data_IF_599385584613
#
_entry.id   IF_599385584613
#
_cell.length_a   1.000
_cell.length_b   1.000
_cell.length_c   1.000
_cell.angle_alpha   90.00
_cell.angle_beta   90.00
_cell.angle_gamma   90.00
#
_symmetry.space_group_name_H-M   'P 1'
#
loop_
_entity.id
_entity.type
_entity.pdbx_description
1 polymer ?
#
# COMPACT_ATOMS: atom_id res chain seq x y z
N UNK A 1 -70.88 25.94 83.15
CA UNK A 1 -69.89 25.52 82.25
C UNK A 1 -70.05 24.02 82.37
N UNK A 2 -70.64 23.57 81.13
CA UNK A 2 -70.57 22.39 80.46
C UNK A 2 -70.37 21.49 79.08
N UNK A 3 -70.05 22.73 78.60
CA UNK A 3 -69.66 22.95 77.52
C UNK A 3 -68.28 21.90 76.87
N UNK A 4 -67.16 22.33 78.02
CA UNK A 4 -65.72 21.54 77.97
C UNK A 4 -66.02 20.36 77.81
N UNK A 5 -66.21 19.59 78.99
CA UNK A 5 -66.32 18.11 79.45
C UNK A 5 -66.60 17.29 78.36
N UNK A 6 -67.98 17.78 77.22
CA UNK A 6 -68.30 17.19 76.45
C UNK A 6 -67.15 16.93 75.26
N UNK A 7 -66.76 17.71 74.57
CA UNK A 7 -65.92 17.78 73.99
C UNK A 7 -64.49 17.07 73.99
N UNK A 8 -64.26 16.90 75.52
CA UNK A 8 -62.97 15.72 75.74
C UNK A 8 -63.57 14.06 75.79
N UNK A 9 -64.54 14.19 76.24
CA UNK A 9 -64.92 12.81 76.62
C UNK A 9 -65.63 12.47 74.92
N UNK A 10 -66.12 12.81 73.69
CA UNK A 10 -65.99 12.73 72.36
C UNK A 10 -64.76 12.52 71.88
N UNK A 11 -63.32 13.18 71.86
CA UNK A 11 -62.24 13.32 71.79
C UNK A 11 -62.00 11.79 72.16
N UNK A 12 -61.90 11.18 73.81
CA UNK A 12 -61.38 10.10 73.98
C UNK A 12 -62.17 8.77 73.09
N UNK A 13 -63.23 9.02 73.42
CA UNK A 13 -64.09 7.97 72.28
C UNK A 13 -63.46 7.63 71.60
N UNK A 14 -63.02 8.98 70.38
CA UNK A 14 -62.56 8.29 68.80
C UNK A 14 -61.43 7.63 68.90
N UNK A 15 -60.71 8.16 69.88
CA UNK A 15 -59.12 7.36 70.20
C UNK A 15 -59.32 5.88 69.87
N UNK A 16 -60.61 4.62 71.00
CA UNK A 16 -60.38 3.31 70.68
C UNK A 16 -60.74 3.01 69.23
N UNK A 17 -61.43 3.83 68.51
CA UNK A 17 -61.75 3.20 67.25
C UNK A 17 -60.17 3.17 66.32
N UNK A 18 -59.76 4.23 66.56
CA UNK A 18 -58.56 4.33 65.12
C UNK A 18 -57.37 3.46 65.91
N UNK A 19 -57.04 3.12 66.60
CA UNK A 19 -56.25 2.58 67.06
C UNK A 19 -55.86 1.04 66.75
N UNK A 20 -56.81 0.40 66.51
CA UNK A 20 -56.14 -0.77 65.77
C UNK A 20 -55.79 -0.70 64.07
N UNK A 21 -56.31 0.28 63.46
CA UNK A 21 -55.74 0.97 62.44
C UNK A 21 -54.38 1.33 62.43
N UNK A 22 -54.26 1.83 63.49
CA UNK A 22 -52.91 2.48 63.22
C UNK A 22 -51.61 1.60 63.17
N UNK A 23 -51.48 0.63 64.09
CA UNK A 23 -50.61 -0.40 63.93
C UNK A 23 -50.14 -0.94 62.20
N UNK A 24 -51.36 -1.18 61.68
CA UNK A 24 -51.44 -1.81 60.12
C UNK A 24 -50.44 -0.57 59.38
N UNK A 25 -51.11 0.44 59.62
CA UNK A 25 -50.59 1.69 58.64
C UNK A 25 -48.90 2.03 58.96
N UNK A 26 -48.50 1.28 59.97
CA UNK A 26 -47.17 1.91 60.51
C UNK A 26 -46.32 0.76 60.16
N UNK A 27 -46.78 -0.52 60.03
CA UNK A 27 -46.19 -1.68 59.41
C UNK A 27 -46.11 -1.59 58.14
N UNK A 28 -46.80 -1.11 57.18
CA UNK A 28 -46.99 -0.21 55.90
C UNK A 28 -45.99 0.69 55.63
N UNK A 29 -46.43 1.76 56.18
CA UNK A 29 -44.73 2.96 56.13
C UNK A 29 -43.57 2.57 56.39
N UNK A 30 -43.33 1.35 57.06
CA UNK A 30 -42.04 1.00 57.54
C UNK A 30 -41.58 0.21 56.04
N UNK A 31 -42.67 -0.89 55.53
CA UNK A 31 -42.77 -1.77 54.31
C UNK A 31 -42.43 -1.10 53.48
N UNK A 32 -42.85 0.66 53.26
CA UNK A 32 -42.88 1.48 51.50
C UNK A 32 -41.38 1.82 51.95
N UNK A 33 -41.12 2.49 53.33
CA UNK A 33 -39.44 2.77 53.74
C UNK A 33 -38.33 1.88 52.81
N UNK A 34 -38.68 0.64 53.58
CA UNK A 34 -37.25 -0.38 53.45
C UNK A 34 -37.70 -0.57 51.63
N UNK A 35 -38.64 -0.38 51.13
CA UNK A 35 -38.64 -0.64 49.41
C UNK A 35 -38.25 0.47 48.90
N UNK A 36 -38.41 1.80 49.38
CA UNK A 36 -37.72 3.09 48.88
C UNK A 36 -36.26 2.86 48.96
N UNK A 37 -35.57 2.37 49.78
CA UNK A 37 -34.06 2.24 50.36
C UNK A 37 -33.61 1.28 49.35
N UNK A 38 -33.94 0.06 49.46
CA UNK A 38 -33.75 -0.98 48.27
C UNK A 38 -34.18 -0.97 46.52
N UNK A 39 -34.90 -0.04 46.00
CA UNK A 39 -35.27 0.30 45.20
C UNK A 39 -33.66 1.25 44.50
N UNK A 40 -33.62 2.51 45.74
CA UNK A 40 -32.64 3.38 45.05
C UNK A 40 -31.37 2.43 45.71
N UNK A 41 -30.78 1.42 46.14
CA UNK A 41 -29.53 0.46 45.68
C UNK A 41 -29.45 -0.12 44.39
N UNK A 42 -30.95 -0.57 44.08
CA UNK A 42 -30.56 -1.32 42.59
C UNK A 42 -30.44 -0.54 41.20
N UNK A 43 -31.33 1.06 41.43
CA UNK A 43 -31.15 2.20 40.59
C UNK A 43 -29.38 2.47 40.99
N UNK A 44 -28.71 2.66 41.39
CA UNK A 44 -27.32 2.40 41.84
C UNK A 44 -26.30 1.67 40.84
N UNK A 45 -26.84 0.60 41.64
CA UNK A 45 -26.31 -1.04 41.18
C UNK A 45 -26.70 -0.62 39.25
N UNK A 46 -27.31 -0.43 38.83
CA UNK A 46 -28.18 -0.33 37.40
C UNK A 46 -26.96 0.50 36.80
N UNK A 47 -26.45 1.88 37.57
CA UNK A 47 -25.74 2.78 36.47
C UNK A 47 -24.64 2.30 36.42
N UNK A 48 -24.00 2.37 38.01
CA UNK A 48 -22.73 1.32 37.90
C UNK A 48 -22.45 -0.17 36.49
N UNK A 49 -23.69 -0.87 35.92
CA UNK A 49 -23.89 -1.85 35.50
C UNK A 49 -23.27 -1.17 33.88
N UNK A 50 -24.29 -0.46 33.96
CA UNK A 50 -24.20 0.55 32.45
C UNK A 50 -23.26 1.38 32.04
N UNK A 51 -22.11 1.99 33.70
CA UNK A 51 -20.77 2.62 32.45
C UNK A 51 -20.01 1.17 33.31
N UNK A 52 -19.74 0.30 33.23
CA UNK A 52 -19.06 -0.90 32.98
C UNK A 52 -18.75 -1.17 31.33
N UNK A 53 -20.44 -1.73 30.90
CA UNK A 53 -20.70 -1.88 29.82
C UNK A 53 -20.55 -0.75 28.91
N UNK A 54 -20.81 0.38 28.67
CA UNK A 54 -20.17 1.49 27.87
C UNK A 54 -18.53 1.65 28.12
N UNK A 55 -17.75 1.37 29.09
CA UNK A 55 -16.36 1.16 28.84
C UNK A 55 -16.03 -0.30 28.37
N UNK A 56 -16.65 -1.02 28.43
CA UNK A 56 -16.16 -2.52 27.54
C UNK A 56 -15.89 -2.22 25.75
N UNK A 57 -17.36 -1.86 25.64
CA UNK A 57 -17.75 -1.26 24.74
C UNK A 57 -16.46 -0.61 23.91
N UNK A 58 -15.86 0.72 25.12
CA UNK A 58 -14.59 1.79 24.08
C UNK A 58 -13.44 0.63 24.28
N UNK A 59 -13.44 -0.07 25.20
CA UNK A 59 -12.05 -0.92 25.36
C UNK A 59 -12.13 -1.74 23.79
N UNK A 60 -13.14 -2.49 23.58
CA UNK A 60 -13.43 -3.36 22.34
C UNK A 60 -13.35 -2.15 21.03
N UNK A 61 -13.59 -0.87 20.98
CA UNK A 61 -13.18 -0.47 19.74
C UNK A 61 -11.98 0.11 19.35
N UNK A 62 -11.30 0.70 21.00
CA UNK A 62 -9.81 0.87 20.75
C UNK A 62 -8.84 -0.41 20.51
N UNK A 63 -9.56 -1.72 21.04
CA UNK A 63 -8.91 -3.23 20.40
C UNK A 63 -8.63 -3.09 18.80
N UNK A 64 -10.16 -3.08 18.18
CA UNK A 64 -10.52 -3.01 16.95
C UNK A 64 -9.58 -2.17 16.34
N UNK A 65 -9.74 -0.43 16.50
CA UNK A 65 -8.69 0.42 16.20
C UNK A 65 -7.50 0.29 16.20
N UNK A 66 -6.52 -0.75 17.56
CA UNK A 66 -4.81 -0.97 17.52
C UNK A 66 -4.81 -2.57 16.21
N UNK A 67 -5.76 -3.33 16.28
CA UNK A 67 -5.68 -3.81 15.05
C UNK A 67 -5.68 -3.72 13.57
N UNK A 68 -6.42 -2.59 13.23
CA UNK A 68 -6.21 -1.89 11.82
C UNK A 68 -5.26 -1.29 11.92
N UNK A 69 -4.14 -0.66 13.17
CA UNK A 69 -3.54 -0.07 12.96
C UNK A 69 -2.18 -0.99 12.54
N UNK A 70 -1.99 -2.15 13.06
CA UNK A 70 -1.25 -3.04 13.00
C UNK A 70 -0.96 -3.94 11.62
N UNK A 71 -2.82 -3.98 11.04
CA UNK A 71 -2.91 -4.50 9.75
C UNK A 71 -2.23 -3.17 7.99
N UNK A 72 -2.49 -2.20 8.83
CA UNK A 72 -1.72 -1.15 8.11
C UNK A 72 -0.16 -0.84 8.13
N UNK A 73 0.39 -0.96 9.20
CA UNK A 73 1.73 -1.19 9.48
C UNK A 73 2.59 -2.15 8.65
N UNK A 74 1.82 -3.17 8.46
CA UNK A 74 2.32 -4.59 7.96
C UNK A 74 2.38 -4.05 6.34
N UNK A 75 1.23 -3.88 6.15
CA UNK A 75 1.35 -3.13 4.21
C UNK A 75 2.04 -2.22 3.91
N UNK A 76 1.84 -1.23 4.69
CA UNK A 76 3.31 -0.58 4.63
C UNK A 76 4.94 -0.76 4.22
N UNK A 77 4.79 -1.47 5.35
CA UNK A 77 6.28 -2.40 5.94
C UNK A 77 6.40 -3.00 4.07
N UNK A 78 5.20 -3.80 3.53
CA UNK A 78 5.18 -4.46 2.79
C UNK A 78 5.46 -3.80 1.33
N UNK A 79 4.97 -2.93 0.91
CA UNK A 79 4.91 -1.68 -0.08
C UNK A 79 6.39 -1.02 0.11
N UNK A 80 7.22 -0.82 1.56
CA UNK A 80 8.39 -0.16 1.08
C UNK A 80 9.19 -1.27 1.02
N UNK A 81 9.17 -2.88 1.35
CA UNK A 81 10.63 -3.72 0.78
C UNK A 81 10.13 -3.51 -0.72
N UNK A 82 8.47 -3.73 -1.59
CA UNK A 82 8.66 -3.83 -2.52
C UNK A 82 9.44 -2.57 -3.63
N UNK A 83 9.14 -1.47 -2.79
CA UNK A 83 9.85 -0.21 -3.43
C UNK A 83 11.34 -0.27 -3.40
N UNK A 84 11.79 -0.45 -2.08
CA UNK A 84 13.17 -0.99 -1.98
C UNK A 84 13.99 -2.29 -3.04
N UNK A 85 13.07 -2.56 -3.35
CA UNK A 85 13.61 -4.02 -4.31
C UNK A 85 13.52 -3.39 -5.37
N UNK A 86 12.55 -2.56 -5.89
CA UNK A 86 12.51 -1.87 -7.32
C UNK A 86 13.44 -1.06 -7.29
N UNK A 87 13.98 0.08 -6.60
CA UNK A 87 15.30 0.57 -6.47
C UNK A 87 16.50 -0.06 -6.98
N UNK A 88 16.65 -0.70 -5.90
CA UNK A 88 17.88 -1.81 -6.21
C UNK A 88 18.14 -2.25 -7.85
N UNK A 89 16.75 -2.07 -8.09
CA UNK A 89 16.94 -3.22 -9.60
C UNK A 89 17.14 -1.86 -10.79
N UNK A 90 16.57 -0.56 -10.08
CA UNK A 90 16.46 0.51 -10.90
C UNK A 90 17.98 0.92 -10.63
N UNK A 91 19.00 1.13 -9.81
CA UNK A 91 20.56 1.24 -9.96
C UNK A 91 20.93 0.04 -10.54
N UNK A 92 20.91 -0.89 -10.64
CA UNK A 92 21.26 -2.38 -11.76
C UNK A 92 20.71 -1.41 -12.75
N UNK A 93 19.72 -0.96 -13.23
CA UNK A 93 19.47 -0.75 -14.63
C UNK A 93 20.83 0.66 -15.08
N UNK A 94 20.52 1.57 -13.88
CA UNK A 94 21.39 2.80 -14.35
C UNK A 94 22.87 2.35 -14.60
N UNK A 95 23.58 1.01 -14.31
CA UNK A 95 24.24 1.16 -14.82
C UNK A 95 24.60 0.02 -16.09
N UNK A 96 23.73 -0.36 -16.44
CA UNK A 96 23.39 -1.44 -17.52
C UNK A 96 23.02 -0.27 -18.55
N UNK A 97 22.00 0.79 -18.95
CA UNK A 97 22.18 1.47 -19.82
C UNK A 97 22.90 2.33 -20.48
N UNK A 98 24.23 2.69 -19.94
CA UNK A 98 25.13 3.38 -20.79
C UNK A 98 26.14 2.42 -21.34
N UNK A 99 26.06 1.33 -20.84
CA UNK A 99 26.74 0.07 -21.96
C UNK A 99 26.31 -0.55 -22.68
N UNK A 100 24.87 -0.38 -22.61
CA UNK A 100 23.92 -0.78 -23.67
C UNK A 100 23.62 0.07 -24.91
N UNK A 101 23.95 1.50 -24.44
CA UNK A 101 24.30 2.48 -25.22
C UNK A 101 25.38 2.60 -26.06
N UNK A 102 26.47 2.14 -25.75
CA UNK A 102 27.64 1.87 -26.39
C UNK A 102 27.83 0.96 -27.47
N UNK A 103 26.98 -0.34 -26.91
CA UNK A 103 26.83 -1.16 -27.89
C UNK A 103 25.91 -0.76 -29.36
N UNK A 104 24.66 0.23 -28.84
CA UNK A 104 23.51 0.30 -29.71
C UNK A 104 25.19 1.00 -31.04
N UNK A 105 25.70 2.19 -30.36
CA UNK A 105 26.87 2.86 -31.15
C UNK A 105 27.88 2.16 -32.37
N UNK A 106 28.06 1.11 -32.06
CA UNK A 106 28.67 -0.54 -33.09
C UNK A 106 27.86 -0.82 -34.32
N UNK A 107 27.05 -0.31 -34.21
CA UNK A 107 25.99 -0.63 -35.60
C UNK A 107 26.34 0.52 -36.68
N UNK A 108 26.77 1.59 -36.21
CA UNK A 108 27.00 2.69 -36.85
C UNK A 108 28.37 2.64 -37.27
N UNK A 109 29.29 2.15 -36.31
CA UNK A 109 30.68 1.95 -36.10
C UNK A 109 31.58 1.18 -37.12
N UNK A 110 30.93 -0.41 -36.67
CA UNK A 110 31.15 -1.32 -37.70
C UNK A 110 30.63 -1.69 -39.32
N UNK A 111 29.28 -0.48 -39.23
CA UNK A 111 29.31 -0.35 -40.73
C UNK A 111 30.15 -0.46 -41.62
N UNK A 112 30.83 1.17 -41.61
CA UNK A 112 31.75 1.29 -42.20
C UNK A 112 32.95 0.87 -42.50
N UNK A 113 33.72 0.50 -41.74
CA UNK A 113 35.01 -0.60 -41.87
C UNK A 113 34.01 -1.55 -42.71
N UNK A 114 33.22 -2.73 -42.14
CA UNK A 114 32.75 -3.95 -43.27
C UNK A 114 32.37 -3.09 -44.48
N UNK A 115 31.73 -2.03 -45.20
CA UNK A 115 31.57 -1.68 -46.22
C UNK A 115 32.61 -1.46 -47.04
N UNK A 116 34.36 -0.94 -46.47
CA UNK A 116 35.49 -1.02 -47.09
C UNK A 116 35.89 -2.50 -47.07
N UNK A 117 36.03 -3.09 -46.16
CA UNK A 117 36.03 -4.96 -46.39
C UNK A 117 35.73 -5.18 -47.90
N UNK A 118 34.19 -4.91 -47.66
CA UNK A 118 32.54 -5.93 -48.48
C UNK A 118 34.07 -5.21 -50.24
N UNK A 119 33.95 -3.63 -50.34
CA UNK A 119 34.67 -3.29 -51.60
C UNK A 119 35.51 -3.91 -52.02
N UNK A 120 36.74 -4.36 -51.02
CA UNK A 120 38.03 -4.98 -51.24
C UNK A 120 37.80 -6.26 -51.87
N UNK A 121 36.78 -6.96 -50.65
CA UNK A 121 36.84 -8.54 -51.13
C UNK A 121 36.14 -8.67 -52.58
N UNK A 122 35.63 -7.73 -52.87
CA UNK A 122 34.81 -7.70 -54.55
C UNK A 122 35.79 -7.56 -55.24
N UNK A 123 36.96 -6.73 -55.05
CA UNK A 123 38.46 -6.61 -55.76
C UNK A 123 39.14 -7.76 -56.10
N UNK A 124 39.24 -8.13 -54.97
CA UNK A 124 40.02 -9.80 -54.81
C UNK A 124 38.98 -10.69 -55.40
N UNK A 125 38.03 -11.22 -55.45
CA UNK A 125 37.20 -11.76 -56.31
C UNK A 125 37.67 -11.46 -58.04
N UNK A 126 37.14 -10.25 -58.23
CA UNK A 126 37.08 -10.11 -59.33
C UNK A 126 38.68 -10.22 -60.12
N UNK A 127 39.89 -10.06 -59.07
CA UNK A 127 41.45 -10.78 -59.48
C UNK A 127 41.40 -11.57 -59.39
N UNK A 128 40.91 -12.81 -58.77
CA UNK A 128 41.04 -14.11 -58.85
C UNK A 128 40.24 -15.06 -59.78
N UNK A 129 39.33 -14.15 -60.41
CA UNK A 129 38.34 -14.41 -61.18
C UNK A 129 39.20 -14.21 -62.72
N UNK A 130 39.88 -13.09 -63.32
CA UNK A 130 40.87 -12.98 -63.59
C UNK A 130 42.33 -13.66 -64.16
N UNK A 131 42.97 -14.17 -62.77
CA UNK A 131 43.69 -14.97 -63.02
C UNK A 131 43.54 -16.72 -62.68
N UNK A 132 42.36 -16.62 -62.94
CA UNK A 132 42.11 -18.21 -62.21
C UNK A 132 42.43 -18.59 -61.18
N UNK A 133 42.60 -17.85 -59.95
CA UNK A 133 43.05 -18.43 -59.07
C UNK A 133 42.14 -19.61 -58.13
N UNK A 134 41.91 -20.27 -57.86
CA UNK A 134 41.07 -20.94 -57.21
C UNK A 134 40.94 -20.53 -55.53
N UNK A 135 42.46 -20.67 -54.85
CA UNK A 135 42.71 -20.67 -53.77
C UNK A 135 42.25 -19.45 -53.23
N UNK A 136 42.25 -18.40 -54.10
CA UNK A 136 42.35 -16.81 -53.56
C UNK A 136 40.72 -16.78 -53.49
N UNK A 137 39.74 -17.73 -54.41
CA UNK A 137 38.08 -17.53 -54.66
C UNK A 137 37.95 -17.87 -53.34
N UNK A 138 38.27 -18.92 -53.03
CA UNK A 138 37.88 -19.80 -52.05
C UNK A 138 37.97 -19.02 -50.34
N UNK A 139 39.19 -18.12 -50.65
CA UNK A 139 39.61 -17.15 -49.32
C UNK A 139 38.49 -16.34 -49.07
N UNK A 140 38.14 -15.79 -50.42
CA UNK A 140 37.49 -14.50 -50.45
C UNK A 140 35.96 -14.90 -50.27
N UNK A 141 35.37 -15.98 -50.90
CA UNK A 141 34.23 -16.50 -50.43
C UNK A 141 33.76 -17.12 -49.03
N UNK A 142 35.01 -17.48 -48.34
CA UNK A 142 35.29 -17.70 -46.74
C UNK A 142 35.12 -16.35 -45.96
N UNK A 143 35.78 -15.45 -46.54
CA UNK A 143 35.66 -14.25 -45.74
C UNK A 143 34.38 -13.95 -46.06
N UNK A 144 33.62 -13.74 -47.32
CA UNK A 144 32.34 -12.81 -47.35
C UNK A 144 31.30 -13.79 -46.72
N UNK A 145 31.41 -14.62 -46.32
CA UNK A 145 30.71 -15.46 -45.03
C UNK A 145 30.53 -14.87 -43.66
N UNK A 146 31.96 -14.95 -43.29
CA UNK A 146 32.15 -14.16 -42.08
C UNK A 146 31.68 -13.02 -42.30
N UNK A 147 31.75 -11.90 -43.00
CA UNK A 147 30.94 -10.66 -43.02
C UNK A 147 29.73 -10.90 -43.24
N UNK A 148 29.33 -11.78 -43.71
CA UNK A 148 27.79 -11.67 -43.33
C UNK A 148 26.88 -11.98 -42.30
N UNK A 149 27.44 -13.04 -41.60
CA UNK A 149 27.41 -13.12 -40.41
C UNK A 149 27.70 -12.71 -39.22
N UNK A 150 28.73 -11.44 -39.33
CA UNK A 150 28.57 -10.13 -38.70
C UNK A 150 27.33 -9.32 -39.28
N UNK A 151 27.18 -8.77 -39.79
CA UNK A 151 25.87 -8.65 -40.25
C UNK A 151 24.48 -9.05 -40.17
N UNK A 152 24.51 -10.16 -39.71
CA UNK A 152 23.31 -10.99 -39.01
C UNK A 152 23.26 -10.66 -37.53
N UNK A 153 24.64 -11.33 -36.59
CA UNK A 153 24.86 -10.41 -34.94
C UNK A 153 24.59 -8.69 -35.09
N UNK A 154 24.56 -7.41 -35.95
CA UNK A 154 24.31 -6.11 -35.91
C UNK A 154 22.90 -6.02 -36.12
N UNK A 155 22.05 -6.76 -37.15
CA UNK A 155 20.60 -6.86 -37.05
C UNK A 155 20.07 -7.55 -35.33
N UNK A 156 20.94 -7.91 -34.82
CA UNK A 156 20.29 -8.80 -32.93
C UNK A 156 20.53 -7.90 -32.74
N UNK A 157 21.82 -6.41 -32.54
CA UNK A 157 22.15 -5.48 -31.93
C UNK A 157 21.04 -4.10 -31.96
N UNK A 158 20.85 -3.99 -33.10
CA UNK A 158 19.63 -3.09 -33.81
C UNK A 158 17.93 -3.06 -33.19
N UNK A 159 17.94 -3.83 -32.32
CA UNK A 159 16.55 -4.38 -31.68
C UNK A 159 16.93 -3.22 -30.47
N UNK A 160 18.00 -3.45 -29.78
CA UNK A 160 18.57 -2.33 -28.83
C UNK A 160 17.85 -0.63 -29.65
N UNK A 161 18.56 -0.55 -30.40
CA UNK A 161 18.24 0.84 -30.67
C UNK A 161 17.05 1.32 -31.23
N UNK A 162 15.77 0.68 -31.37
CA UNK A 162 14.09 0.51 -31.00
C UNK A 162 13.70 0.96 -29.35
N UNK A 163 14.92 0.15 -28.90
CA UNK A 163 14.13 0.71 -26.91
C UNK A 163 13.97 1.92 -26.78
N UNK A 164 12.90 2.17 -26.20
CA UNK A 164 13.13 3.75 -25.78
C UNK A 164 13.71 4.02 -24.55
N UNK A 165 14.21 3.18 -24.05
CA UNK A 165 15.19 3.41 -22.70
C UNK A 165 16.50 3.74 -23.42
N UNK A 166 17.02 3.42 -24.65
CA UNK A 166 18.30 3.62 -25.31
C UNK A 166 17.93 4.74 -26.84
N UNK A 167 17.21 5.83 -25.98
CA UNK A 167 16.93 6.47 -27.38
C UNK A 167 17.67 7.32 -27.69
N UNK A 168 18.19 7.05 -28.84
CA UNK A 168 19.12 7.97 -29.59
C UNK A 168 18.57 9.27 -30.20
N UNK A 169 18.81 10.55 -29.18
CA UNK A 169 18.32 11.73 -29.88
C UNK A 169 19.50 11.88 -31.17
N UNK A 170 19.13 11.27 -32.31
CA UNK A 170 19.39 11.67 -33.63
C UNK A 170 20.03 13.40 -33.64
N UNK A 171 20.77 13.98 -33.16
CA UNK A 171 20.97 15.50 -33.19
C UNK A 171 20.17 16.57 -32.48
N UNK A 172 20.70 17.61 -31.99
CA UNK A 172 20.10 18.53 -31.65
C UNK A 172 18.79 19.00 -31.30
N UNK A 173 18.13 18.71 -30.14
CA UNK A 173 17.15 19.54 -29.39
C UNK A 173 17.05 19.09 -28.00
N UNK A 174 18.01 19.97 -27.06
CA UNK A 174 17.29 20.44 -25.72
C UNK A 174 16.49 20.59 -25.75
N UNK A 175 15.64 19.49 -24.72
CA UNK A 175 14.22 19.74 -24.33
C UNK A 175 14.36 20.09 -22.89
N UNK A 176 14.24 21.39 -22.82
CA UNK A 176 14.35 22.17 -21.89
C UNK A 176 13.68 21.44 -20.57
N UNK A 177 14.08 21.58 -19.25
CA UNK A 177 13.44 20.98 -18.11
C UNK A 177 12.00 22.14 -18.10
N UNK A 178 11.38 21.63 -17.77
CA UNK A 178 10.18 21.95 -17.59
C UNK A 178 10.03 20.93 -15.90
N UNK A 179 10.84 22.12 -15.27
CA UNK A 179 10.28 21.49 -13.26
C UNK A 179 9.01 21.67 -13.29
N UNK A 180 7.99 20.86 -13.50
CA UNK A 180 6.52 20.14 -12.62
C UNK A 180 7.09 20.58 -11.44
N UNK A 181 6.82 21.62 -10.70
CA UNK A 181 6.54 21.70 -9.07
C UNK A 181 5.17 21.33 -9.41
N UNK A 182 4.65 20.28 -8.37
CA UNK A 182 3.76 19.98 -7.82
C UNK A 182 3.60 19.04 -5.92
#
# INVERSE_FOLDING_TARGET
>A
MHYSLLLLVSGLRTYEYYLPWLLPILVLLIFILFFFKQSRKITKQQKWINELEQQTTHIEELQNRSQELDDLLVKYETQKKELDNALAKLEEWDKLVPELKEIARLDHDINTPLCVVTLSLGRAQKVGKEQNDEALLTMVDDIFEAVNRIGEIMQKVAVLKKSPLISYKSGGQELSEERGTV
#
